data_IF_876246468021
#
_entry.id   IF_876246468021
#
_cell.length_a   1.000
_cell.length_b   1.000
_cell.length_c   1.000
_cell.angle_alpha   90.00
_cell.angle_beta   90.00
_cell.angle_gamma   90.00
#
_symmetry.space_group_name_H-M   'P 1'
#
loop_
_entity.id
_entity.type
_entity.pdbx_description
1 polymer ?
#
# COMPACT_ATOMS: atom_id res chain seq x y z
N UNK A 1 -37.94 15.58 -34.95
CA UNK A 1 -39.07 15.03 -33.69
C UNK A 1 -38.06 13.79 -33.27
N UNK A 2 -37.19 14.01 -32.95
CA UNK A 2 -36.06 12.89 -32.26
C UNK A 2 -37.11 12.46 -30.86
N UNK A 3 -36.89 10.85 -30.89
CA UNK A 3 -37.31 10.12 -29.34
C UNK A 3 -36.18 9.56 -29.04
N UNK A 4 -35.98 9.89 -27.46
CA UNK A 4 -34.96 9.62 -26.85
C UNK A 4 -35.46 8.09 -26.16
N UNK A 5 -34.08 7.10 -26.19
CA UNK A 5 -34.37 5.84 -25.36
C UNK A 5 -34.20 6.11 -23.97
N UNK A 6 -35.08 5.20 -23.25
CA UNK A 6 -35.16 5.32 -21.83
C UNK A 6 -33.95 4.01 -20.92
N UNK A 7 -33.81 5.01 -20.30
CA UNK A 7 -31.96 3.64 -19.20
C UNK A 7 -32.86 3.14 -18.55
N UNK A 8 -33.17 2.04 -18.77
CA UNK A 8 -33.40 1.06 -17.35
C UNK A 8 -32.41 0.63 -16.57
N UNK A 9 -32.95 1.41 -15.19
CA UNK A 9 -32.13 0.99 -14.22
C UNK A 9 -32.03 -0.05 -13.12
N UNK A 10 -30.86 -0.85 -13.82
CA UNK A 10 -30.46 -1.97 -13.25
C UNK A 10 -30.43 -2.22 -11.91
N UNK A 11 -31.39 -2.45 -10.94
CA UNK A 11 -30.81 -2.57 -9.58
C UNK A 11 -30.56 -4.08 -9.07
N UNK A 12 -29.55 -3.76 -9.17
CA UNK A 12 -28.44 -5.26 -8.62
C UNK A 12 -28.69 -5.82 -7.50
N UNK A 13 -30.04 -6.48 -7.39
CA UNK A 13 -29.55 -7.30 -6.02
C UNK A 13 -28.72 -7.77 -5.58
N UNK A 14 -28.05 -7.41 -4.45
CA UNK A 14 -26.75 -7.98 -4.03
C UNK A 14 -27.06 -9.04 -3.09
N UNK A 15 -26.53 -10.24 -4.29
CA UNK A 15 -26.75 -11.83 -3.21
C UNK A 15 -25.47 -12.06 -2.94
N UNK A 16 -24.82 -12.14 -1.98
CA UNK A 16 -23.45 -13.14 -1.08
C UNK A 16 -23.90 -14.22 -1.24
N UNK A 17 -23.79 -14.96 -2.39
CA UNK A 17 -23.37 -16.45 -2.28
C UNK A 17 -21.68 -16.97 -1.87
N UNK A 18 -21.84 -17.07 -0.40
CA UNK A 18 -20.95 -17.69 0.21
C UNK A 18 -20.51 -19.25 -0.71
N UNK A 19 -19.78 -19.05 -2.05
CA UNK A 19 -19.49 -20.53 -2.36
C UNK A 19 -18.40 -20.95 -1.80
N UNK A 20 -18.20 -22.10 -1.24
CA UNK A 20 -16.90 -22.50 -0.78
C UNK A 20 -16.89 -23.61 -2.03
N UNK A 21 -15.61 -23.06 -2.55
CA UNK A 21 -14.96 -24.13 -4.04
C UNK A 21 -13.60 -23.94 -3.27
N UNK A 22 -12.91 -25.40 -3.88
CA UNK A 22 -11.55 -26.13 -3.88
C UNK A 22 -10.70 -24.64 -4.41
N UNK A 23 -9.83 -24.56 -4.52
CA UNK A 23 -8.96 -23.71 -5.15
C UNK A 23 -8.09 -24.31 -5.87
N UNK A 24 -7.79 -24.27 -6.70
CA UNK A 24 -6.63 -25.11 -7.78
C UNK A 24 -5.35 -24.61 -7.43
N UNK A 25 -4.77 -25.88 -7.22
CA UNK A 25 -3.72 -25.54 -6.25
C UNK A 25 -2.41 -25.17 -7.55
N UNK A 26 -2.02 -24.18 -6.82
CA UNK A 26 -0.65 -23.00 -7.40
C UNK A 26 -0.03 -21.22 -6.91
N UNK A 27 -0.89 -20.79 -5.71
CA UNK A 27 -0.46 -19.76 -4.86
C UNK A 27 -0.67 -20.08 -3.29
N UNK A 28 0.41 -20.40 -3.00
CA UNK A 28 1.15 -20.21 -1.56
C UNK A 28 0.80 -18.58 -1.02
N UNK A 29 0.09 -18.66 -0.41
CA UNK A 29 -0.34 -16.72 -0.11
C UNK A 29 0.33 -16.59 1.64
N UNK A 30 1.88 -16.18 0.83
CA UNK A 30 2.79 -16.05 2.01
C UNK A 30 2.04 -15.61 3.25
N UNK A 31 2.37 -16.17 4.25
CA UNK A 31 1.83 -15.76 5.53
C UNK A 31 2.63 -14.61 6.00
N UNK A 32 2.00 -13.56 6.41
CA UNK A 32 2.86 -12.58 6.89
C UNK A 32 3.63 -12.90 7.76
N UNK A 33 4.67 -12.52 7.50
CA UNK A 33 5.80 -12.26 8.72
C UNK A 33 5.56 -11.67 9.97
N UNK A 34 5.49 -12.79 11.22
CA UNK A 34 5.06 -12.15 12.46
C UNK A 34 6.40 -11.51 12.90
N UNK A 35 6.25 -10.20 12.88
CA UNK A 35 7.28 -9.28 14.16
C UNK A 35 6.72 -9.71 15.38
N UNK A 36 7.16 -9.95 16.20
CA UNK A 36 7.12 -9.92 17.94
C UNK A 36 6.58 -8.97 18.50
N UNK A 37 5.36 -9.27 19.17
CA UNK A 37 4.58 -8.51 20.31
C UNK A 37 5.50 -7.77 21.32
N UNK A 38 6.22 -6.92 21.72
CA UNK A 38 6.15 -6.22 23.12
C UNK A 38 4.48 -5.31 23.40
N UNK A 39 3.85 -5.87 24.05
CA UNK A 39 2.95 -5.22 24.91
C UNK A 39 3.30 -3.34 25.50
N UNK A 40 2.88 -2.66 25.14
CA UNK A 40 2.83 -1.19 26.62
C UNK A 40 1.24 -1.29 26.08
N UNK A 41 0.64 -1.11 27.32
CA UNK A 41 -0.31 -0.74 27.88
C UNK A 41 -0.68 0.52 28.73
N UNK A 42 -1.69 1.15 27.84
CA UNK A 42 -1.93 2.51 28.28
C UNK A 42 -3.51 3.09 28.22
N UNK A 43 -4.36 3.00 29.28
CA UNK A 43 -5.72 3.44 29.20
C UNK A 43 -5.62 4.77 28.53
N UNK A 44 -6.89 5.68 27.50
CA UNK A 44 -7.34 6.73 27.68
C UNK A 44 -7.91 6.75 27.03
N UNK A 45 -9.46 7.30 27.42
CA UNK A 45 -10.83 7.07 26.60
C UNK A 45 -10.54 8.58 26.41
N UNK A 46 -10.79 8.93 25.32
CA UNK A 46 -10.84 10.58 24.44
C UNK A 46 -12.14 10.43 22.95
N UNK A 47 -13.26 10.32 23.33
CA UNK A 47 -14.00 10.60 21.77
C UNK A 47 -13.05 11.47 20.92
N UNK A 48 -12.31 10.75 19.89
CA UNK A 48 -12.00 11.75 18.84
C UNK A 48 -12.80 11.47 17.38
N UNK A 49 -13.30 12.22 16.64
CA UNK A 49 -13.46 12.49 14.97
C UNK A 49 -11.66 12.23 14.83
N UNK A 50 -11.07 11.04 14.75
CA UNK A 50 -9.97 11.19 13.80
C UNK A 50 -10.12 10.02 13.02
N UNK A 51 -9.54 11.37 11.65
CA UNK A 51 -9.30 10.47 10.56
C UNK A 51 -7.86 9.75 11.47
N UNK A 52 -7.99 8.41 10.83
CA UNK A 52 -6.92 7.68 11.49
C UNK A 52 -5.58 8.46 11.16
N UNK A 53 -5.06 8.64 12.32
CA UNK A 53 -3.64 9.64 12.70
C UNK A 53 -2.69 8.21 12.39
N UNK A 54 -1.84 8.59 11.47
CA UNK A 54 -1.40 7.46 10.66
C UNK A 54 -0.31 6.63 11.86
N UNK A 55 -0.49 5.43 12.45
CA UNK A 55 -0.21 5.23 14.04
C UNK A 55 1.20 4.77 14.18
N UNK A 56 1.75 5.75 14.96
CA UNK A 56 2.58 5.63 16.15
C UNK A 56 4.02 4.79 15.81
N UNK A 57 4.10 4.03 14.62
CA UNK A 57 5.25 3.44 14.55
C UNK A 57 5.96 3.96 13.13
N UNK A 58 7.57 4.42 13.67
CA UNK A 58 7.84 4.79 11.75
C UNK A 58 7.75 4.03 11.03
N UNK A 59 7.34 4.54 9.91
CA UNK A 59 6.96 3.55 8.37
C UNK A 59 8.24 2.85 8.74
N UNK A 60 8.22 1.18 8.62
CA UNK A 60 8.84 0.03 8.49
C UNK A 60 9.72 -0.14 6.91
N UNK A 61 10.92 -0.01 7.42
CA UNK A 61 11.84 0.06 6.54
C UNK A 61 11.61 -1.46 5.79
N UNK A 62 11.95 -1.74 4.49
CA UNK A 62 11.51 -2.97 3.42
C UNK A 62 13.37 -3.54 3.91
N UNK A 63 13.14 -4.64 4.49
CA UNK A 63 14.62 -5.80 4.69
C UNK A 63 15.38 -6.12 3.44
N UNK A 64 14.54 -5.59 2.11
CA UNK A 64 15.81 -6.00 1.18
C UNK A 64 16.23 -4.99 0.64
N UNK A 65 15.76 -3.77 0.10
CA UNK A 65 16.15 -2.03 -0.13
C UNK A 65 16.35 -1.05 0.54
N UNK A 66 15.35 -1.22 2.21
CA UNK A 66 16.06 -0.40 2.81
C UNK A 66 14.81 1.03 3.13
N UNK A 67 14.09 0.65 1.81
CA UNK A 67 13.31 1.85 1.60
C UNK A 67 12.12 2.07 2.61
N UNK A 68 11.37 3.27 2.96
CA UNK A 68 10.05 3.17 3.86
C UNK A 68 9.37 2.35 3.31
N UNK A 69 8.01 2.05 3.98
CA UNK A 69 6.81 1.47 3.32
C UNK A 69 5.68 2.18 4.27
N UNK A 70 4.42 2.02 3.76
CA UNK A 70 3.32 2.75 4.04
C UNK A 70 3.09 1.25 5.37
N UNK A 71 2.66 1.10 6.36
CA UNK A 71 2.02 0.26 6.93
C UNK A 71 0.73 0.89 7.11
N UNK A 72 -0.26 -0.23 6.28
CA UNK A 72 -2.08 0.04 7.21
C UNK A 72 -2.69 -1.09 6.69
N UNK A 73 -3.91 -0.73 7.73
CA UNK A 73 -4.49 -1.58 8.24
C UNK A 73 -5.41 -2.79 7.40
N UNK A 74 -5.63 -3.75 6.92
CA UNK A 74 -7.09 -4.41 6.37
C UNK A 74 -8.35 -4.34 7.15
N UNK A 75 -9.36 -4.63 6.25
CA UNK A 75 -10.77 -4.70 6.74
C UNK A 75 -10.42 -6.26 7.84
N UNK A 76 -9.62 -7.72 7.34
CA UNK A 76 -9.35 -7.89 8.44
C UNK A 76 -9.04 -8.17 9.82
N UNK A 77 -8.24 -7.13 9.90
CA UNK A 77 -7.42 -6.61 11.07
C UNK A 77 -6.02 -7.20 10.73
N UNK A 78 -6.06 -7.24 9.38
CA UNK A 78 -4.27 -7.41 8.89
C UNK A 78 -3.73 -6.15 8.84
N UNK A 79 -2.35 -6.48 8.79
CA UNK A 79 -2.03 -5.58 8.13
C UNK A 79 -0.77 -5.90 6.80
N UNK A 80 -0.88 -4.99 5.84
CA UNK A 80 -0.26 -4.65 4.66
C UNK A 80 1.21 -3.54 4.51
N UNK A 81 2.13 -4.09 3.58
CA UNK A 81 3.19 -2.91 3.46
C UNK A 81 2.61 -2.63 1.95
N UNK A 82 2.45 -1.23 1.91
CA UNK A 82 2.13 -0.84 0.50
C UNK A 82 3.55 0.79 0.41
N UNK A 83 3.44 0.63 -0.94
CA UNK A 83 4.47 1.55 -1.48
C UNK A 83 3.72 3.06 -1.15
N UNK A 84 4.83 3.62 -0.21
CA UNK A 84 4.67 5.28 -0.19
C UNK A 84 3.99 5.98 -1.21
N UNK A 85 3.48 7.28 -1.03
CA UNK A 85 3.12 7.95 -1.81
C UNK A 85 2.49 7.93 -3.74
N UNK A 86 2.38 6.11 -3.87
CA UNK A 86 1.98 5.74 -4.87
C UNK A 86 0.51 5.45 -5.52
N UNK A 87 -0.50 6.16 -5.91
CA UNK A 87 -2.02 6.02 -6.31
C UNK A 87 -2.27 5.91 -7.37
N UNK A 88 -2.28 4.58 -8.62
CA UNK A 88 -2.25 4.53 -9.54
C UNK A 88 -3.66 4.20 -9.93
N UNK A 89 -4.05 4.58 -10.95
CA UNK A 89 -5.57 4.57 -11.44
C UNK A 89 -5.62 3.13 -11.31
N UNK A 90 -6.79 2.63 -10.93
CA UNK A 90 -7.00 1.13 -10.80
C UNK A 90 -7.67 0.19 -11.77
N UNK A 91 -8.09 0.91 -12.79
CA UNK A 91 -8.23 0.11 -14.07
C UNK A 91 -6.30 -0.48 -14.63
N UNK A 92 -5.48 0.45 -14.07
CA UNK A 92 -4.14 0.19 -14.72
C UNK A 92 -3.30 -1.08 -14.01
N UNK A 93 -4.10 -1.44 -12.35
CA UNK A 93 -3.83 -2.43 -12.22
C UNK A 93 -4.46 -3.74 -12.04
N UNK A 94 -3.74 -5.06 -12.17
CA UNK A 94 -4.19 -6.03 -11.93
C UNK A 94 -5.32 -6.23 -10.33
N UNK A 95 -6.47 -7.18 -10.67
CA UNK A 95 -7.34 -6.86 -9.63
C UNK A 95 -6.79 -7.48 -8.33
N UNK A 96 -6.37 -8.28 -7.82
CA UNK A 96 -5.72 -8.83 -6.81
C UNK A 96 -4.25 -8.42 -6.78
N UNK A 97 -3.94 -6.80 -7.12
CA UNK A 97 -3.09 -6.28 -6.74
C UNK A 97 -4.07 -4.35 -5.96
N UNK A 98 -5.01 -4.48 -6.44
CA UNK A 98 -5.60 -3.30 -6.07
C UNK A 98 -5.81 -3.09 -4.67
N UNK A 99 -5.17 -2.45 -3.89
CA UNK A 99 -5.55 -2.05 -2.75
C UNK A 99 -6.69 -0.49 -2.25
N UNK A 100 -7.52 -0.67 -2.04
CA UNK A 100 -8.42 0.49 -2.10
C UNK A 100 -8.73 1.01 -0.41
N UNK A 101 -8.04 2.31 -0.71
CA UNK A 101 -8.03 2.90 1.18
C UNK A 101 -9.68 3.41 1.05
N UNK A 102 -10.09 2.86 2.16
CA UNK A 102 -11.35 3.10 2.87
C UNK A 102 -11.43 4.89 3.60
N UNK A 103 -12.61 5.43 4.13
CA UNK A 103 -12.34 6.64 4.73
C UNK A 103 -12.15 6.70 6.33
N UNK A 104 -12.60 5.11 7.00
CA UNK A 104 -11.62 5.29 7.94
C UNK A 104 -10.13 4.59 7.44
N UNK A 105 -9.59 4.88 6.68
CA UNK A 105 -8.02 4.64 6.02
C UNK A 105 -7.80 3.19 6.45
N UNK A 106 -8.17 2.28 6.39
CA UNK A 106 -8.09 0.56 6.16
C UNK A 106 -8.16 0.49 4.67
N UNK A 107 -7.56 -0.74 4.18
CA UNK A 107 -7.49 -1.16 3.17
C UNK A 107 -7.79 -2.32 2.47
N UNK A 108 -8.79 -2.68 1.31
CA UNK A 108 -9.12 -3.98 1.41
C UNK A 108 -8.90 -4.00 -0.48
N UNK A 109 -8.71 -5.64 -0.69
CA UNK A 109 -8.58 -5.95 -2.14
C UNK A 109 -10.20 -6.16 -2.81
N UNK A 110 -9.73 -4.78 -4.07
CA UNK A 110 -11.16 -4.69 -5.03
C UNK A 110 -11.06 -6.03 -6.07
N UNK A 111 -11.53 -7.13 -6.00
CA UNK A 111 -11.49 -8.00 -6.77
C UNK A 111 -12.25 -8.45 -7.82
N UNK A 112 -13.71 -8.02 -7.71
CA UNK A 112 -15.01 -8.40 -8.64
C UNK A 112 -15.66 -7.38 -9.05
N UNK A 113 -15.24 -6.07 -9.61
CA UNK A 113 -16.20 -4.98 -10.68
C UNK A 113 -14.78 -4.53 -11.23
N UNK A 114 -15.19 -4.12 -12.71
CA UNK A 114 -14.55 -2.45 -13.12
C UNK A 114 -14.46 -2.25 -12.38
N UNK A 115 -12.96 -1.31 -12.02
CA UNK A 115 -13.46 -0.16 -10.95
C UNK A 115 -13.86 1.38 -12.24
N UNK A 116 -13.88 2.41 -11.10
CA UNK A 116 -14.18 3.22 -11.59
C UNK A 116 -13.26 3.70 -12.44
N UNK A 117 -13.11 4.19 -13.79
CA UNK A 117 -11.88 4.71 -14.72
C UNK A 117 -11.14 5.79 -13.49
N UNK A 118 -11.62 6.40 -12.89
CA UNK A 118 -11.08 7.43 -11.69
C UNK A 118 -10.40 6.97 -10.43
N UNK A 119 -11.00 6.17 -10.38
CA UNK A 119 -10.49 5.42 -8.92
C UNK A 119 -9.72 4.71 -8.95
N UNK A 120 -8.90 5.39 -7.69
CA UNK A 120 -7.64 5.32 -7.85
C UNK A 120 -7.45 4.08 -6.51
N UNK A 121 -6.15 3.29 -6.53
CA UNK A 121 -5.44 1.95 -5.52
C UNK A 121 -4.04 2.54 -4.86
N UNK A 122 -3.77 1.73 -3.83
CA UNK A 122 -2.49 1.48 -3.53
C UNK A 122 -2.05 0.31 -4.11
N UNK A 123 -0.53 -0.12 -4.01
CA UNK A 123 -0.25 -1.46 -4.02
C UNK A 123 0.82 -1.90 -3.63
N UNK A 124 0.95 -2.86 -3.22
CA UNK A 124 2.46 -3.68 -2.30
C UNK A 124 3.39 -3.04 -2.77
N UNK A 125 4.23 -2.58 -1.20
CA UNK A 125 5.55 -2.52 -2.20
C UNK A 125 6.39 -3.39 -2.33
N UNK A 126 5.99 -4.74 -2.18
CA UNK A 126 6.33 -5.73 -2.68
C UNK A 126 6.80 -5.74 -3.93
N UNK A 127 6.05 -5.88 -5.05
CA UNK A 127 5.74 -5.45 -6.19
C UNK A 127 6.70 -4.03 -6.82
N UNK A 128 6.56 -3.38 -6.01
CA UNK A 128 7.98 -2.11 -6.30
C UNK A 128 9.02 -2.02 -5.91
N UNK A 129 9.41 -3.32 -4.85
CA UNK A 129 10.62 -3.42 -4.12
C UNK A 129 11.54 -3.73 -5.15
N UNK A 130 12.79 -2.66 -5.36
CA UNK A 130 14.14 -3.28 -6.72
C UNK A 130 14.45 -4.31 -6.52
N UNK A 131 14.71 -5.14 -5.06
CA UNK A 131 15.63 -5.97 -4.82
C UNK A 131 14.64 -7.11 -4.64
N UNK A 132 13.17 -7.56 -5.42
CA UNK A 132 12.89 -8.62 -5.47
C UNK A 132 12.95 -8.97 -7.06
N UNK A 133 13.63 -10.64 -7.21
CA UNK A 133 13.37 -10.96 -8.51
C UNK A 133 12.00 -11.35 -9.42
N UNK A 134 11.35 -9.66 -9.19
CA UNK A 134 9.85 -10.25 -10.57
C UNK A 134 9.57 -10.06 -11.49
N UNK A 135 9.02 -10.96 -12.49
CA UNK A 135 9.24 -10.45 -14.15
C UNK A 135 8.82 -9.40 -14.35
N UNK A 136 9.11 -9.10 -15.08
CA UNK A 136 8.76 -7.86 -16.28
C UNK A 136 6.63 -7.62 -15.73
N UNK A 137 6.32 -7.02 -15.10
CA UNK A 137 4.92 -6.37 -14.82
C UNK A 137 4.56 -6.00 -15.92
N UNK A 138 3.57 -5.02 -15.45
CA UNK A 138 3.50 -3.89 -16.24
C UNK A 138 4.05 -2.40 -16.55
N UNK A 139 4.35 -2.07 -17.33
CA UNK A 139 5.29 -0.86 -17.79
C UNK A 139 5.75 0.19 -16.53
N UNK A 140 4.73 0.77 -16.57
CA UNK A 140 4.50 1.54 -15.12
C UNK A 140 5.24 1.21 -13.74
N UNK A 141 5.35 0.39 -13.44
CA UNK A 141 5.57 -0.48 -12.44
C UNK A 141 7.33 -0.76 -12.38
N UNK A 142 7.79 -1.16 -13.64
CA UNK A 142 8.69 -0.87 -14.13
C UNK A 142 9.57 -0.07 -13.92
N UNK A 143 9.26 1.10 -14.32
CA UNK A 143 9.47 2.40 -13.90
C UNK A 143 9.75 2.83 -12.72
N UNK A 144 8.68 2.54 -11.91
CA UNK A 144 8.64 2.68 -10.37
C UNK A 144 9.71 2.18 -9.22
N UNK A 145 9.71 0.83 -10.18
CA UNK A 145 10.88 -0.35 -9.27
C UNK A 145 12.30 0.45 -9.92
N UNK A 146 12.87 1.12 -10.70
CA UNK A 146 14.20 2.10 -11.41
C UNK A 146 13.98 2.84 -10.76
N UNK A 147 12.85 4.03 -10.68
CA UNK A 147 13.14 5.16 -9.39
C UNK A 147 13.27 4.92 -8.22
N UNK A 148 12.69 3.48 -7.24
CA UNK A 148 12.97 2.93 -6.07
C UNK A 148 14.67 2.49 -6.03
N UNK A 149 15.09 1.58 -7.02
CA UNK A 149 16.35 1.13 -7.13
C UNK A 149 17.48 2.49 -6.86
N UNK A 150 17.49 3.78 -8.00
CA UNK A 150 18.04 5.40 -7.84
C UNK A 150 17.32 5.66 -5.82
N UNK A 151 16.60 5.50 -5.70
CA UNK A 151 16.14 5.99 -4.22
C UNK A 151 17.01 5.23 -3.19
N UNK A 152 17.14 3.54 -3.52
CA UNK A 152 17.74 2.85 -2.21
C UNK A 152 19.19 3.47 -2.73
N UNK A 153 19.85 3.54 -3.48
CA UNK A 153 21.25 4.28 -3.87
C UNK A 153 21.63 5.46 -3.09
N UNK A 154 20.86 6.08 -3.16
CA UNK A 154 20.31 7.59 -2.53
C UNK A 154 20.77 7.16 -0.73
N UNK A 155 19.91 6.45 -0.15
CA UNK A 155 19.82 6.18 1.27
C UNK A 155 21.16 5.25 1.58
N UNK A 156 21.89 4.88 0.57
CA UNK A 156 23.08 4.37 1.15
C UNK A 156 24.44 5.08 1.52
N UNK A 157 24.69 6.48 0.45
CA UNK A 157 25.69 6.83 0.16
C UNK A 157 25.59 8.33 1.37
N UNK A 158 26.94 7.60 2.21
CA UNK A 158 27.33 8.36 3.21
C UNK A 158 27.09 10.12 3.36
N UNK A 159 26.20 10.90 4.04
CA UNK A 159 25.60 12.46 3.63
C UNK A 159 27.22 12.58 4.05
N UNK A 160 27.21 14.12 3.36
CA UNK A 160 28.42 14.69 3.49
C UNK A 160 29.23 14.91 5.19
N UNK A 161 30.60 14.58 5.23
CA UNK A 161 30.86 14.48 6.94
C UNK A 161 30.10 16.01 7.63
N UNK A 162 30.21 16.05 9.09
CA UNK A 162 30.04 17.33 9.10
C UNK A 162 31.07 18.28 8.73
N UNK A 163 30.52 19.76 9.06
CA UNK A 163 31.74 20.36 9.11
C UNK A 163 32.76 20.39 10.01
N UNK A 164 34.40 20.96 9.60
CA UNK A 164 34.91 21.11 10.85
C UNK A 164 34.44 22.11 11.85
N UNK A 165 34.25 21.86 13.18
CA UNK A 165 33.99 22.49 14.27
C UNK A 165 34.95 23.29 14.06
N UNK A 166 34.77 24.44 13.89
CA UNK A 166 35.56 25.95 14.27
C UNK A 166 35.40 26.32 15.50
N UNK A 167 36.69 26.23 16.18
CA UNK A 167 36.63 26.34 17.80
C UNK A 167 36.96 27.53 17.55
N UNK A 168 36.48 28.99 18.61
CA UNK A 168 36.69 30.39 18.35
C UNK A 168 38.21 30.69 19.11
N UNK A 169 38.88 31.11 18.16
CA UNK A 169 40.31 31.63 18.25
C UNK A 169 39.83 32.93 19.58
N UNK A 170 40.50 32.01 20.48
CA UNK A 170 40.30 32.93 21.88
C UNK A 170 41.15 33.79 22.02
N UNK A 171 40.53 35.20 21.82
CA UNK A 171 40.98 36.86 21.70
C UNK A 171 41.53 37.22 23.76
#
# INVERSE_FOLDING_TARGET
MCRRPLVAGCTCRVMFRLAAARLPQGFRLVRALRPDRRADDSHSMGVLDEKPRRLGGGQPRCPYCGLLQDRVATLDQDWVLLEPDMHPLAHTVPAEHRWIELPDGRVTVYGVCPPDQSQRCRVEHRLACPAQPLPDLWPWLTSLRGENARRAERQDDPGPPPPPEEWPDAV
#
